data_IF_858780515627
#
_entry.id   IF_858780515627
#
_cell.length_a   1.000
_cell.length_b   1.000
_cell.length_c   1.000
_cell.angle_alpha   90.00
_cell.angle_beta   90.00
_cell.angle_gamma   90.00
#
_symmetry.space_group_name_H-M   'P 1'
#
loop_
_entity.id
_entity.type
_entity.pdbx_description
1 polymer ?
#
# COMPACT_ATOMS: atom_id res chain seq x y z
N UNK A 1 -9.85 31.89 -5.50
CA UNK A 1 -9.69 31.05 -4.30
C UNK A 1 -8.81 29.69 -5.31
N UNK A 2 -7.92 29.28 -4.97
CA UNK A 2 -6.81 28.52 -5.94
C UNK A 2 -7.75 27.11 -5.02
N UNK A 3 -8.46 26.64 -5.69
CA UNK A 3 -8.96 24.69 -5.27
C UNK A 3 -7.70 24.19 -4.51
N UNK A 4 -7.50 24.28 -4.07
CA UNK A 4 -6.18 22.77 -3.14
C UNK A 4 -6.27 21.45 -3.90
N UNK A 5 -7.53 21.25 -4.54
CA UNK A 5 -7.57 20.12 -4.93
C UNK A 5 -7.21 20.12 -6.42
N UNK A 6 -6.15 20.78 -6.81
CA UNK A 6 -5.70 20.97 -8.38
C UNK A 6 -4.29 21.41 -8.15
N UNK A 7 -3.58 21.21 -7.41
CA UNK A 7 -1.76 21.58 -7.25
C UNK A 7 -1.61 20.94 -5.55
N UNK A 8 -0.99 19.79 -5.73
CA UNK A 8 -0.48 19.01 -4.52
C UNK A 8 -1.42 19.19 -3.22
N UNK A 9 -2.67 18.43 -3.86
CA UNK A 9 -3.16 17.69 -2.86
C UNK A 9 -2.98 16.60 -2.00
N UNK A 10 -2.55 16.06 -2.63
CA UNK A 10 -1.39 14.95 -1.76
C UNK A 10 -0.51 15.67 -0.55
N UNK A 11 0.29 16.26 -0.90
CA UNK A 11 0.99 17.40 -0.16
C UNK A 11 0.09 17.61 0.61
N UNK A 12 -0.44 18.29 0.84
CA UNK A 12 -1.79 19.56 1.48
C UNK A 12 -2.56 18.32 2.78
N UNK A 13 -3.18 16.86 1.83
CA UNK A 13 -3.38 16.11 3.07
C UNK A 13 -2.47 15.46 4.17
N UNK A 14 -0.84 14.80 3.70
CA UNK A 14 -0.07 14.35 4.23
C UNK A 14 0.04 15.45 5.36
N UNK A 15 0.51 16.61 5.02
CA UNK A 15 1.21 17.94 5.54
C UNK A 15 0.11 18.32 6.99
N UNK A 16 -1.56 18.43 6.38
CA UNK A 16 -2.67 18.51 7.62
C UNK A 16 -2.54 17.08 8.61
N UNK A 17 -2.29 16.29 8.37
CA UNK A 17 -2.11 15.10 9.00
C UNK A 17 -0.85 15.16 10.09
N UNK A 18 0.23 15.62 9.45
CA UNK A 18 1.41 15.63 10.11
C UNK A 18 1.04 16.96 11.15
N UNK A 19 0.58 18.01 10.82
CA UNK A 19 0.15 19.03 11.69
C UNK A 19 -0.41 18.86 12.71
N UNK A 20 -1.49 17.97 12.49
CA UNK A 20 -3.00 17.73 13.48
C UNK A 20 -2.24 16.58 14.46
N UNK A 21 -0.92 15.88 14.04
CA UNK A 21 -0.30 15.05 15.09
C UNK A 21 0.86 15.38 15.61
N UNK A 22 1.27 16.87 15.30
CA UNK A 22 2.18 17.12 15.09
C UNK A 22 3.63 16.61 15.40
N UNK A 23 3.66 15.55 14.05
CA UNK A 23 4.93 14.71 13.81
C UNK A 23 6.12 15.90 13.63
N UNK A 24 7.27 15.01 14.04
CA UNK A 24 8.20 15.89 14.29
C UNK A 24 9.44 15.01 13.31
N UNK A 25 9.28 13.49 12.86
CA UNK A 25 10.31 13.06 12.72
C UNK A 25 10.41 13.52 10.89
N UNK A 26 9.09 13.76 10.41
CA UNK A 26 9.17 13.89 8.60
C UNK A 26 7.84 13.97 7.85
N UNK A 27 7.62 14.08 7.37
CA UNK A 27 6.28 13.80 6.28
C UNK A 27 6.74 13.18 4.82
N UNK A 28 5.99 12.26 4.67
CA UNK A 28 6.36 11.47 3.46
C UNK A 28 5.09 10.88 2.37
N UNK A 29 5.21 10.65 1.40
CA UNK A 29 4.34 10.25 0.32
C UNK A 29 5.12 9.66 -0.47
N UNK A 30 5.24 8.28 -0.37
CA UNK A 30 5.63 7.21 -1.56
C UNK A 30 4.82 7.08 -2.44
N UNK A 31 5.16 7.00 -4.04
CA UNK A 31 4.16 6.66 -4.91
C UNK A 31 4.18 5.97 -5.68
N UNK A 32 3.58 4.47 -5.34
CA UNK A 32 4.26 3.28 -6.71
C UNK A 32 2.93 2.36 -6.85
N UNK A 33 2.06 3.40 -7.43
CA UNK A 33 0.23 3.26 -7.36
C UNK A 33 -0.06 2.36 -6.57
N UNK A 34 -0.59 1.04 -6.95
CA UNK A 34 -1.21 0.22 -6.03
C UNK A 34 0.02 -0.44 -4.57
N UNK A 35 0.65 -0.35 -5.00
CA UNK A 35 1.77 -0.88 -3.75
C UNK A 35 2.59 0.67 -2.93
N UNK A 36 1.60 1.76 -3.19
CA UNK A 36 1.87 2.76 -2.38
C UNK A 36 1.96 2.70 -0.65
N UNK A 37 0.99 2.16 -0.53
CA UNK A 37 0.47 1.77 1.42
C UNK A 37 1.30 0.75 1.99
N UNK A 38 1.83 -0.08 0.83
CA UNK A 38 2.75 -1.24 1.46
C UNK A 38 4.17 -0.50 1.19
N UNK A 39 4.13 0.06 0.27
CA UNK A 39 5.43 0.71 0.49
C UNK A 39 5.69 2.17 1.70
N UNK A 40 4.93 2.59 1.81
CA UNK A 40 4.72 3.34 3.06
C UNK A 40 5.01 3.14 4.43
N UNK A 41 4.60 1.42 4.34
CA UNK A 41 4.57 1.03 5.62
C UNK A 41 6.40 0.60 5.93
N UNK A 42 6.77 -0.10 4.70
CA UNK A 42 7.91 -0.55 4.57
C UNK A 42 9.06 0.64 4.81
N UNK A 43 8.58 2.18 4.90
CA UNK A 43 9.67 2.82 4.61
C UNK A 43 9.62 3.17 6.15
N UNK A 44 8.44 3.50 6.65
CA UNK A 44 8.19 3.53 8.21
C UNK A 44 8.88 2.28 9.31
N UNK A 45 9.19 1.35 8.50
CA UNK A 45 9.98 -0.01 9.30
C UNK A 45 11.15 0.73 9.22
N UNK A 46 11.76 1.04 8.29
CA UNK A 46 13.07 1.48 8.37
C UNK A 46 13.04 2.67 9.11
N UNK A 47 12.29 3.51 8.64
CA UNK A 47 12.86 4.86 9.85
C UNK A 47 12.81 4.57 11.42
N UNK A 48 12.26 3.18 11.62
CA UNK A 48 11.95 3.10 13.11
C UNK A 48 13.14 1.57 13.27
N UNK A 49 13.89 1.25 12.87
CA UNK A 49 15.16 0.43 12.80
C UNK A 49 15.94 1.45 12.91
N UNK A 50 16.18 2.67 12.14
CA UNK A 50 17.71 3.62 11.86
C UNK A 50 17.47 4.56 12.48
N UNK A 51 16.16 4.24 14.13
CA UNK A 51 16.36 5.32 14.69
C UNK A 51 15.91 6.71 14.48
N UNK A 52 15.55 7.17 13.61
CA UNK A 52 14.64 8.48 12.89
C UNK A 52 13.23 8.44 13.66
N UNK A 53 12.66 7.88 14.64
CA UNK A 53 10.98 8.10 14.52
C UNK A 53 10.98 6.92 15.87
N UNK A 54 10.17 6.98 16.81
CA UNK A 54 9.71 5.69 17.79
C UNK A 54 8.06 5.47 17.11
N UNK A 55 7.57 6.55 16.51
CA UNK A 55 6.26 5.99 16.46
C UNK A 55 6.07 6.54 15.11
N UNK A 56 5.28 5.94 13.92
CA UNK A 56 5.10 6.20 12.63
C UNK A 56 3.25 5.98 12.24
N UNK A 57 2.73 7.34 11.69
CA UNK A 57 1.26 6.45 11.12
C UNK A 57 1.79 6.65 9.72
N UNK A 58 1.33 5.34 9.16
CA UNK A 58 1.32 4.96 7.69
C UNK A 58 0.44 4.17 7.70
N UNK A 59 0.56 3.82 5.60
CA UNK A 59 -0.46 2.83 5.07
C UNK A 59 -1.35 3.91 3.85
N UNK A 60 -1.96 3.55 3.66
CA UNK A 60 -2.55 3.94 2.18
C UNK A 60 -4.45 4.31 2.43
N UNK A 61 -4.59 5.47 1.46
CA UNK A 61 -5.73 5.35 1.34
C UNK A 61 -6.35 6.07 -0.17
N UNK A 62 -7.30 5.34 -0.52
CA UNK A 62 -7.78 5.84 -2.41
C UNK A 62 -9.16 6.59 -1.52
N UNK A 63 -9.41 7.70 -2.67
CA UNK A 63 -10.42 8.15 -2.81
C UNK A 63 -11.01 8.50 -4.53
N UNK A 64 -10.94 7.53 -5.25
CA UNK A 64 -10.75 8.01 -6.99
C UNK A 64 -12.08 7.53 -7.77
N UNK A 65 -12.87 6.98 -6.84
CA UNK A 65 -14.36 7.21 -7.95
C UNK A 65 -14.87 8.39 -8.43
N UNK A 66 -14.42 9.17 -9.43
CA UNK A 66 -14.53 10.12 -9.89
C UNK A 66 -14.58 10.11 -11.60
N UNK A 67 -15.41 11.11 -12.46
CA UNK A 67 -15.13 10.80 -13.85
C UNK A 67 -13.88 10.40 -14.59
N UNK A 68 -13.07 11.24 -14.37
CA UNK A 68 -11.90 11.41 -14.99
C UNK A 68 -10.86 10.04 -14.68
N UNK A 69 -10.73 9.90 -13.51
CA UNK A 69 -10.21 7.91 -12.81
C UNK A 69 -10.50 6.96 -13.66
N UNK A 70 -12.08 7.37 -13.52
CA UNK A 70 -12.86 5.89 -14.31
C UNK A 70 -13.17 5.65 -16.00
N UNK A 71 -12.81 7.32 -16.51
CA UNK A 71 -12.74 7.02 -18.14
C UNK A 71 -11.14 7.03 -18.59
N UNK A 72 -10.17 6.68 -17.33
CA UNK A 72 -8.73 6.42 -17.78
C UNK A 72 -8.98 4.47 -17.62
N UNK A 73 -9.35 4.24 -16.79
CA UNK A 73 -9.11 2.67 -16.53
C UNK A 73 -10.27 2.26 -17.58
N UNK A 74 -11.03 2.87 -17.58
CA UNK A 74 -11.93 2.48 -18.80
C UNK A 74 -11.72 2.10 -20.55
N UNK A 75 -10.68 3.42 -20.71
CA UNK A 75 -9.47 3.42 -21.82
C UNK A 75 -8.70 2.47 -21.54
N UNK A 76 -8.08 2.22 -20.90
CA UNK A 76 -7.32 1.01 -20.83
C UNK A 76 -7.79 -0.74 -20.59
N UNK A 77 -8.96 -0.71 -20.82
CA UNK A 77 -9.97 -1.84 -20.80
C UNK A 77 -9.63 -2.69 -19.47
N UNK A 78 -9.33 -2.01 -18.48
CA UNK A 78 -9.09 -2.36 -17.31
C UNK A 78 -9.79 -2.51 -16.21
N UNK A 79 -11.13 -2.21 -16.28
CA UNK A 79 -12.47 -2.39 -15.37
C UNK A 79 -13.21 -3.61 -16.03
N UNK A 80 -13.99 -4.29 -15.33
CA UNK A 80 -15.36 -4.85 -15.68
C UNK A 80 -16.35 -4.42 -16.00
N UNK A 81 -17.11 -5.10 -17.22
CA UNK A 81 -18.48 -4.51 -17.52
C UNK A 81 -19.31 -5.20 -17.39
N UNK A 82 -19.18 -6.15 -16.53
CA UNK A 82 -20.40 -7.13 -16.05
C UNK A 82 -21.67 -6.40 -15.42
N UNK A 83 -21.84 -5.71 -16.22
CA UNK A 83 -23.09 -4.62 -15.50
C UNK A 83 -24.52 -5.31 -15.33
N UNK A 84 -24.39 -6.38 -15.95
CA UNK A 84 -26.16 -7.35 -15.82
C UNK A 84 -25.67 -7.94 -14.25
N UNK A 85 -24.73 -8.38 -13.75
CA UNK A 85 -24.62 -8.74 -12.26
C UNK A 85 -23.26 -8.27 -11.34
N UNK A 86 -23.32 -6.85 -11.33
CA UNK A 86 -22.92 -6.02 -10.55
C UNK A 86 -22.03 -6.47 -9.51
N UNK A 87 -22.70 -7.33 -8.43
CA UNK A 87 -22.71 -7.57 -7.16
C UNK A 87 -21.37 -9.15 -7.58
N UNK A 88 -21.38 -9.31 -8.80
CA UNK A 88 -20.35 -10.33 -9.10
C UNK A 88 -19.01 -10.01 -9.64
N UNK A 89 -19.38 -8.33 -10.25
CA UNK A 89 -18.09 -8.35 -11.06
C UNK A 89 -17.02 -8.26 -10.74
N UNK A 90 -16.52 -8.19 -9.61
CA UNK A 90 -15.46 -8.00 -8.57
C UNK A 90 -15.25 -9.57 -8.17
N UNK A 91 -13.94 -10.25 -8.45
CA UNK A 91 -13.69 -11.89 -8.64
C UNK A 91 -12.50 -12.30 -8.86
N UNK A 92 -11.74 -12.10 -7.80
CA UNK A 92 -10.27 -11.85 -8.21
C UNK A 92 -9.93 -13.68 -8.03
N UNK A 93 -8.82 -13.34 -8.86
CA UNK A 93 -8.21 -14.68 -9.11
C UNK A 93 -9.30 -15.94 -10.13
N UNK A 94 -10.23 -15.67 -10.28
CA UNK A 94 -11.51 -16.16 -10.82
C UNK A 94 -11.37 -16.37 -12.33
N UNK A 95 -11.45 -17.20 -13.02
CA UNK A 95 -10.97 -17.81 -14.54
C UNK A 95 -11.87 -16.70 -15.35
N UNK A 96 -13.03 -16.67 -14.62
CA UNK A 96 -14.06 -16.08 -15.95
C UNK A 96 -14.15 -14.14 -15.41
N UNK A 97 -12.65 -13.65 -14.47
CA UNK A 97 -12.49 -12.19 -14.50
C UNK A 97 -12.70 -11.83 -15.75
N UNK A 98 -12.97 -10.58 -15.61
CA UNK A 98 -12.84 -9.50 -16.95
C UNK A 98 -12.61 -8.41 -16.71
N UNK A 99 -11.55 -7.97 -15.45
CA UNK A 99 -11.39 -6.81 -14.90
C UNK A 99 -11.56 -6.34 -13.30
N UNK A 100 -11.28 -5.49 -12.62
CA UNK A 100 -11.19 -4.81 -11.57
C UNK A 100 -12.33 -4.17 -11.83
N UNK A 101 -13.32 -3.46 -10.31
CA UNK A 101 -13.95 -3.01 -10.24
C UNK A 101 -13.36 -1.43 -9.14
N UNK A 102 -13.57 -0.80 -9.40
CA UNK A 102 -13.09 0.38 -8.74
C UNK A 102 -13.45 1.02 -7.55
N UNK A 103 -12.55 0.88 -5.76
CA UNK A 103 -13.17 0.83 -5.20
C UNK A 103 -12.80 2.13 -4.32
N UNK A 104 -12.99 2.90 -3.06
CA UNK A 104 -12.62 3.64 -2.19
C UNK A 104 -12.49 3.14 -0.69
N UNK A 105 -10.93 3.34 -0.45
CA UNK A 105 -11.16 3.23 1.31
C UNK A 105 -9.73 3.48 1.42
N UNK A 106 -9.36 3.19 3.13
CA UNK A 106 -8.30 3.49 3.47
C UNK A 106 -7.50 2.65 4.81
N UNK A 107 -6.33 1.73 4.76
CA UNK A 107 -5.96 1.04 5.75
C UNK A 107 -4.80 1.93 6.58
N UNK A 108 -4.71 2.28 7.82
CA UNK A 108 -3.87 3.10 8.32
C UNK A 108 -3.29 2.50 9.70
N UNK A 109 -2.14 2.22 10.02
CA UNK A 109 -1.18 1.29 10.51
C UNK A 109 -0.56 2.72 12.00
N UNK A 110 -0.80 2.28 13.43
CA UNK A 110 0.59 3.10 14.12
C UNK A 110 1.53 1.75 14.12
N UNK A 111 3.01 2.46 13.62
CA UNK A 111 3.95 1.39 13.52
C UNK A 111 4.76 2.14 14.65
N UNK A 112 5.46 1.32 15.40
CA UNK A 112 6.14 1.76 16.89
C UNK A 112 7.05 1.06 17.40
N UNK A 113 8.16 1.75 17.91
CA UNK A 113 9.54 1.06 18.64
C UNK A 113 8.96 -0.15 19.43
N UNK A 114 9.23 -1.45 19.56
CA UNK A 114 8.71 -2.45 20.43
C UNK A 114 8.83 -2.42 21.78
N UNK A 115 10.14 -1.79 22.18
CA UNK A 115 10.30 -1.74 23.67
C UNK A 115 9.50 -0.48 24.02
N UNK A 116 9.34 0.80 23.31
CA UNK A 116 8.52 1.92 23.45
C UNK A 116 6.94 1.32 23.49
N UNK A 117 6.88 0.51 22.84
CA UNK A 117 5.31 -0.13 23.47
C UNK A 117 5.24 -0.16 24.33
N UNK A 118 6.08 -1.33 24.66
CA UNK A 118 6.03 -2.20 26.21
C UNK A 118 6.24 -1.37 27.13
N UNK A 119 7.26 -0.03 26.82
CA UNK A 119 7.14 0.73 28.40
C UNK A 119 6.16 1.73 28.79
N UNK A 120 5.05 1.84 27.62
CA UNK A 120 4.06 2.08 28.09
C UNK A 120 2.39 1.59 28.29
N UNK A 121 2.91 0.06 27.80
CA UNK A 121 1.97 -0.83 28.05
C UNK A 121 0.95 -0.39 26.76
N UNK A 122 1.38 -0.18 25.78
CA UNK A 122 0.68 -0.10 25.02
C UNK A 122 0.10 -1.70 23.94
N UNK A 123 -1.46 -2.04 23.59
CA UNK A 123 -1.40 -2.95 22.89
C UNK A 123 -1.07 -2.96 21.50
N UNK A 124 -0.31 -4.08 21.73
CA UNK A 124 0.47 -5.17 20.64
C UNK A 124 -0.04 -6.10 20.15
N UNK A 125 -0.44 -5.78 18.46
CA UNK A 125 -1.50 -6.49 17.82
C UNK A 125 -0.45 -7.67 17.01
N UNK A 126 0.44 -7.41 16.29
CA UNK A 126 1.67 -7.97 15.98
C UNK A 126 2.83 -7.21 16.07
N UNK A 127 3.86 -7.75 15.15
CA UNK A 127 5.33 -7.47 14.67
C UNK A 127 5.62 -7.14 12.98
N UNK A 128 5.50 -6.01 12.93
CA UNK A 128 6.35 -6.04 11.46
C UNK A 128 8.05 -6.15 11.83
N UNK A 129 7.90 -7.88 10.43
CA UNK A 129 9.55 -7.88 10.95
C UNK A 129 10.38 -8.03 10.09
N UNK A 130 9.93 -7.59 8.73
CA UNK A 130 10.55 -7.43 7.34
C UNK A 130 9.91 -6.83 5.82
N UNK A 131 10.56 -6.12 5.00
CA UNK A 131 9.74 -5.60 4.00
C UNK A 131 10.67 -6.16 2.54
N UNK A 132 10.01 -6.17 1.84
CA UNK A 132 10.64 -6.49 0.41
C UNK A 132 10.29 -5.55 -0.68
N UNK A 133 10.84 -4.71 -1.28
CA UNK A 133 10.74 -3.72 -2.61
C UNK A 133 11.30 -4.22 -3.53
N UNK A 134 10.88 -4.54 -4.73
CA UNK A 134 11.36 -4.80 -6.21
C UNK A 134 10.84 -3.89 -7.25
N UNK A 135 11.00 -4.19 -8.63
CA UNK A 135 10.59 -3.64 -10.00
C UNK A 135 10.69 -4.83 -10.87
N UNK A 136 9.80 -5.19 -11.64
CA UNK A 136 9.75 -6.16 -12.31
C UNK A 136 10.71 -5.89 -13.67
N UNK A 137 10.74 -4.28 -14.27
CA UNK A 137 11.64 -3.69 -14.99
C UNK A 137 10.72 -4.45 -16.69
N UNK A 138 9.63 -4.64 -16.56
CA UNK A 138 9.04 -5.77 -18.02
C UNK A 138 8.40 -4.69 -19.04
N UNK A 139 7.48 -3.89 -18.13
CA UNK A 139 6.46 -3.21 -19.19
C UNK A 139 5.90 -2.09 -18.31
N UNK A 140 5.61 -1.26 -19.04
CA UNK A 140 4.43 0.12 -17.51
C UNK A 140 3.44 -0.11 -17.40
N UNK A 141 2.50 -1.25 -17.84
CA UNK A 141 0.94 -1.52 -16.79
C UNK A 141 1.45 -3.25 -16.42
N UNK A 142 1.89 -4.16 -17.32
CA UNK A 142 1.21 -5.10 -17.04
C UNK A 142 2.97 -6.12 -16.14
N UNK A 143 2.35 -6.96 -15.08
CA UNK A 143 2.76 -7.02 -14.64
C UNK A 143 4.41 -8.47 -15.47
N UNK A 144 5.40 -9.01 -14.98
CA UNK A 144 5.92 -9.74 -15.53
C UNK A 144 5.37 -11.36 -15.57
N UNK A 145 5.25 -11.91 -16.45
CA UNK A 145 4.31 -12.97 -16.85
C UNK A 145 5.08 -14.10 -15.80
N UNK A 146 6.20 -14.16 -15.70
CA UNK A 146 6.85 -15.16 -14.85
C UNK A 146 6.73 -14.63 -13.02
N UNK A 147 6.52 -13.26 -12.66
CA UNK A 147 6.30 -13.16 -11.71
C UNK A 147 7.71 -13.17 -10.72
N UNK A 148 8.21 -12.89 -11.88
CA UNK A 148 10.43 -12.58 -11.09
C UNK A 148 10.16 -11.36 -10.46
N UNK A 149 9.50 -10.18 -10.22
CA UNK A 149 9.77 -9.62 -9.61
C UNK A 149 9.21 -9.05 -7.81
N UNK A 150 7.77 -9.69 -7.88
CA UNK A 150 7.19 -10.38 -6.94
C UNK A 150 7.76 -11.09 -6.03
N UNK A 151 8.59 -12.52 -6.95
CA UNK A 151 9.26 -13.61 -6.23
C UNK A 151 11.05 -12.87 -5.24
N UNK A 152 11.04 -11.70 -6.05
CA UNK A 152 12.50 -10.80 -5.58
C UNK A 152 11.89 -10.20 -4.31
N UNK A 153 10.85 -9.49 -4.54
CA UNK A 153 10.45 -8.56 -3.02
C UNK A 153 9.51 -9.75 -2.24
N UNK A 154 9.20 -10.64 -2.29
CA UNK A 154 9.21 -11.89 -1.25
C UNK A 154 10.69 -12.23 -0.81
N UNK A 155 11.62 -12.66 -1.56
CA UNK A 155 12.57 -13.21 -1.01
C UNK A 155 13.34 -12.22 -0.21
N UNK A 156 13.42 -11.17 -0.36
CA UNK A 156 13.69 -9.76 0.29
C UNK A 156 13.17 -9.52 1.62
N UNK A 157 11.79 -9.49 1.32
CA UNK A 157 11.02 -9.27 2.76
C UNK A 157 11.78 -10.95 3.70
N UNK A 158 11.31 -11.87 3.57
CA UNK A 158 11.66 -13.58 3.57
C UNK A 158 13.01 -12.88 4.70
N UNK A 159 14.55 -12.39 3.73
CA UNK A 159 15.79 -12.20 3.97
C UNK A 159 15.69 -11.62 5.14
N UNK A 160 15.04 -10.09 5.16
CA UNK A 160 14.79 -9.01 5.92
C UNK A 160 14.32 -9.52 7.02
N UNK A 161 13.46 -10.48 7.28
CA UNK A 161 13.05 -10.68 8.32
C UNK A 161 13.91 -12.57 8.86
N UNK A 162 14.62 -12.94 8.53
CA UNK A 162 15.26 -14.03 8.51
C UNK A 162 14.70 -15.19 8.79
N UNK A 163 13.36 -15.13 8.29
CA UNK A 163 12.37 -16.14 7.81
C UNK A 163 12.84 -16.64 6.66
N UNK A 164 11.96 -18.09 6.76
CA UNK A 164 12.20 -18.91 5.54
C UNK A 164 10.64 -19.13 4.94
N UNK A 165 9.95 -19.48 3.87
CA UNK A 165 8.94 -19.72 2.76
C UNK A 165 7.77 -21.11 4.16
N UNK A 166 8.52 -21.48 4.52
CA UNK A 166 8.04 -22.61 5.71
C UNK A 166 7.41 -21.96 6.88
N UNK A 167 7.67 -20.77 7.09
CA UNK A 167 7.42 -19.87 8.26
C UNK A 167 5.93 -18.97 8.02
N UNK A 168 5.45 -19.32 6.95
CA UNK A 168 4.57 -18.03 6.54
C UNK A 168 3.29 -19.34 6.27
N UNK A 169 2.10 -18.62 7.26
CA UNK A 169 0.65 -19.74 7.24
C UNK A 169 -0.01 -18.99 6.25
N UNK A 170 -0.02 -17.23 5.74
CA UNK A 170 -0.97 -17.20 4.86
C UNK A 170 -0.53 -15.70 4.20
N UNK A 171 -0.52 -15.76 2.61
CA UNK A 171 -0.47 -14.73 2.15
C UNK A 171 -1.38 -13.99 1.41
N UNK A 172 -1.90 -12.61 1.98
CA UNK A 172 -2.53 -11.77 1.19
C UNK A 172 -2.26 -11.07 -0.26
N UNK A 173 -2.45 -11.62 -1.12
CA UNK A 173 -2.11 -11.21 -2.73
C UNK A 173 -3.18 -9.89 -3.09
N UNK A 174 -2.64 -9.04 -3.71
CA UNK A 174 -2.88 -8.14 -4.49
C UNK A 174 -3.98 -8.42 -5.66
N UNK A 175 -4.27 -9.26 -6.15
CA UNK A 175 -5.15 -9.93 -7.26
C UNK A 175 -5.97 -8.86 -7.99
N UNK A 176 -5.42 -8.12 -8.49
CA UNK A 176 -6.05 -6.86 -9.40
C UNK A 176 -7.27 -7.84 -10.49
#
# INVERSE_FOLDING_TARGET
>A
EIRLSLVGSEMCIRDSVGLELQAKAGVHTPVSACASGAEAIGYALEMIRSNRADVIVSGGVEAAIHQLPMAGFAAMKALSTRNDAPERASRPYDRDRDGFVLGEGGGILILEEYEHAKARGAKIYCELVGQGLSSDGYHIAAPDPEGSGVQRAIKFALADANLSTRDIVHLNAHAT
#
